data_IF_082733877712
#
_entry.id   IF_082733877712
#
_cell.length_a   1.000
_cell.length_b   1.000
_cell.length_c   1.000
_cell.angle_alpha   90.00
_cell.angle_beta   90.00
_cell.angle_gamma   90.00
#
_symmetry.space_group_name_H-M   'P 1'
#
loop_
_entity.id
_entity.type
_entity.pdbx_description
1 polymer ?
#
# COMPACT_ATOMS: atom_id res chain seq x y z
N UNK A 1 -12.11 17.68 -0.50
CA UNK A 1 -13.06 15.83 0.36
C UNK A 1 -13.51 16.42 0.92
N UNK A 2 -14.80 15.12 1.34
CA UNK A 2 -15.91 15.43 2.29
C UNK A 2 -15.29 14.61 3.51
N UNK A 3 -15.80 15.55 4.52
CA UNK A 3 -15.57 14.62 5.92
C UNK A 3 -16.21 12.95 5.65
N UNK A 4 -17.12 12.74 5.15
CA UNK A 4 -17.55 11.51 5.13
C UNK A 4 -17.17 10.74 4.14
N UNK A 5 -16.31 11.27 3.26
CA UNK A 5 -15.22 10.61 2.07
C UNK A 5 -14.17 10.49 2.63
N UNK A 6 -13.32 11.23 3.84
CA UNK A 6 -12.43 10.61 4.63
C UNK A 6 -12.59 9.67 5.58
N UNK A 7 -13.51 9.75 6.02
CA UNK A 7 -14.17 8.67 6.93
C UNK A 7 -14.09 7.17 6.53
N UNK A 8 -14.23 7.69 5.49
CA UNK A 8 -14.83 5.70 4.71
C UNK A 8 -13.17 5.49 4.00
N UNK A 9 -12.52 6.35 3.64
CA UNK A 9 -10.81 6.14 3.31
C UNK A 9 -10.48 5.65 4.25
N UNK A 10 -10.63 5.78 5.74
CA UNK A 10 -9.79 5.60 6.69
C UNK A 10 -10.21 4.09 7.25
N UNK A 11 -11.43 4.15 7.18
CA UNK A 11 -11.97 3.07 7.47
C UNK A 11 -11.18 1.47 6.29
N UNK A 12 -11.64 1.92 5.13
CA UNK A 12 -10.68 0.89 4.28
C UNK A 12 -9.01 0.88 4.83
N UNK A 13 -8.75 1.65 4.83
CA UNK A 13 -7.04 1.53 5.00
C UNK A 13 -7.31 0.82 6.62
N UNK A 14 -7.74 1.05 7.45
CA UNK A 14 -7.89 0.35 8.89
C UNK A 14 -8.01 -1.17 8.67
N UNK A 15 -8.99 -1.56 7.50
CA UNK A 15 -9.58 -2.94 7.32
C UNK A 15 -8.07 -3.61 6.56
N UNK A 16 -7.67 -3.04 5.91
CA UNK A 16 -6.72 -3.87 5.17
C UNK A 16 -5.43 -3.62 6.03
N UNK A 17 -5.28 -2.80 6.77
CA UNK A 17 -3.97 -3.06 8.27
C UNK A 17 -4.67 -4.47 8.83
N UNK A 18 -5.78 -4.36 9.33
CA UNK A 18 -6.72 -5.73 10.04
C UNK A 18 -6.46 -7.29 8.75
N UNK A 19 -6.60 -6.85 8.02
CA UNK A 19 -6.32 -8.03 6.87
C UNK A 19 -5.29 -8.53 7.06
N UNK A 20 -4.16 -7.68 7.34
CA UNK A 20 -2.77 -8.11 6.76
C UNK A 20 -2.21 -8.67 7.95
N UNK A 21 -2.23 -7.72 9.17
CA UNK A 21 -2.39 -8.30 10.56
C UNK A 21 -3.20 -9.95 11.09
N UNK A 22 -4.18 -10.22 10.35
CA UNK A 22 -4.80 -11.31 10.76
C UNK A 22 -4.61 -12.63 10.16
N UNK A 23 -3.72 -12.06 8.70
CA UNK A 23 -2.63 -12.99 7.87
C UNK A 23 -1.25 -13.16 8.08
N UNK A 24 -0.81 -12.50 8.82
CA UNK A 24 0.51 -12.63 9.34
C UNK A 24 1.37 -12.27 8.40
N UNK A 25 0.89 -10.82 7.86
CA UNK A 25 2.07 -10.72 7.18
C UNK A 25 2.53 -8.97 7.71
N UNK A 26 1.78 -8.74 8.47
CA UNK A 26 2.37 -7.42 9.36
C UNK A 26 2.23 -8.54 10.80
N UNK A 27 3.68 -8.17 11.66
CA UNK A 27 3.90 -8.28 12.61
C UNK A 27 4.56 -7.60 13.67
N UNK A 28 5.20 -6.39 13.34
CA UNK A 28 5.37 -5.50 14.21
C UNK A 28 4.37 -4.29 14.04
N UNK A 29 4.49 -3.76 15.55
CA UNK A 29 3.39 -2.35 15.80
C UNK A 29 4.01 -0.97 14.50
N UNK A 30 5.45 -1.44 14.49
CA UNK A 30 5.79 0.03 13.64
C UNK A 30 5.39 0.05 11.92
N UNK A 31 5.28 -1.19 11.68
CA UNK A 31 4.76 -1.78 10.21
C UNK A 31 3.13 -1.56 10.27
N UNK A 32 2.49 -1.91 11.68
CA UNK A 32 0.28 -1.60 11.39
C UNK A 32 0.81 -0.59 11.34
N UNK A 33 1.27 0.54 12.06
CA UNK A 33 1.47 1.94 11.98
C UNK A 33 1.27 2.64 10.63
N UNK A 34 2.34 2.23 10.32
CA UNK A 34 2.91 2.74 9.06
C UNK A 34 1.52 2.42 8.09
N UNK A 35 0.70 1.10 8.26
CA UNK A 35 0.00 1.02 6.91
C UNK A 35 -1.38 1.93 7.43
N UNK A 36 -2.10 1.77 8.57
CA UNK A 36 -2.74 2.75 9.22
C UNK A 36 -2.67 3.88 8.71
N UNK A 37 -1.45 5.25 8.95
CA UNK A 37 -1.00 6.49 8.56
C UNK A 37 -1.46 6.85 7.15
N UNK A 38 -0.58 5.93 6.34
CA UNK A 38 -0.46 6.31 5.01
C UNK A 38 -1.41 6.18 4.17
N UNK A 39 -2.47 7.27 3.14
CA UNK A 39 -3.75 7.10 2.58
C UNK A 39 -2.72 6.11 0.97
N UNK A 40 -2.90 4.56 1.04
CA UNK A 40 -2.00 4.35 -0.33
C UNK A 40 -2.93 4.55 -1.70
N UNK A 41 -4.31 4.83 -1.42
CA UNK A 41 -5.05 5.62 -2.40
C UNK A 41 -4.31 6.91 -3.05
N UNK A 42 -3.60 7.71 -2.71
CA UNK A 42 -3.24 9.01 -3.24
C UNK A 42 -1.99 8.79 -3.82
N UNK A 43 -1.51 7.08 -3.83
CA UNK A 43 -0.12 6.69 -4.42
C UNK A 43 -0.22 5.50 -5.51
N UNK A 44 -1.80 5.62 -6.20
CA UNK A 44 -1.99 4.83 -7.53
C UNK A 44 -2.50 6.30 -7.83
N UNK A 45 -3.10 5.81 -8.96
CA UNK A 45 -3.54 6.38 -10.54
C UNK A 45 -5.00 6.82 -10.11
N UNK A 46 -5.37 8.47 -10.79
CA UNK A 46 -6.89 9.23 -10.03
C UNK A 46 -7.89 8.19 -10.99
N UNK A 47 -8.83 8.00 -10.38
CA UNK A 47 -10.04 7.26 -10.56
C UNK A 47 -10.04 5.91 -10.62
N UNK A 48 -8.75 5.36 -9.73
CA UNK A 48 -8.59 3.68 -9.34
C UNK A 48 -9.79 3.48 -7.98
N UNK A 49 -10.60 2.34 -8.26
CA UNK A 49 -11.88 2.43 -7.40
C UNK A 49 -11.24 2.28 -6.05
N UNK A 50 -11.52 2.68 -4.61
CA UNK A 50 -11.46 2.33 -3.42
C UNK A 50 -10.35 0.92 -3.05
N UNK A 51 -11.78 0.32 -3.68
CA UNK A 51 -11.77 -1.40 -3.23
C UNK A 51 -10.45 -1.96 -3.85
N UNK A 52 -10.03 -1.29 -4.83
CA UNK A 52 -8.88 -2.20 -5.90
C UNK A 52 -7.82 -1.14 -4.81
N UNK A 53 -7.87 0.14 -4.52
CA UNK A 53 -6.63 0.55 -4.07
C UNK A 53 -6.40 -0.03 -2.46
N UNK A 54 -6.92 -0.72 -2.32
CA UNK A 54 -7.55 -1.41 -0.67
C UNK A 54 -7.49 -2.80 -0.80
N UNK A 55 -7.22 -3.60 -1.62
CA UNK A 55 -7.40 -5.24 -1.74
C UNK A 55 -5.66 -5.32 -1.70
N UNK A 56 -5.81 -6.22 -0.21
CA UNK A 56 -4.56 -6.75 0.32
C UNK A 56 -3.56 -7.80 -0.89
N UNK A 57 -3.91 -8.08 -2.28
CA UNK A 57 -3.67 -9.17 -2.82
C UNK A 57 -3.32 -8.27 -3.93
N UNK A 58 -3.74 -8.05 -4.49
CA UNK A 58 -3.25 -7.56 -6.13
C UNK A 58 -3.08 -5.81 -5.85
N UNK A 59 -1.55 -6.02 -7.22
CA UNK A 59 -0.88 -4.65 -7.85
C UNK A 59 -1.89 -4.05 -8.14
N UNK A 60 -1.89 -2.64 -8.74
CA UNK A 60 -2.58 -1.55 -9.19
C UNK A 60 -1.34 -1.43 -10.36
N UNK A 61 -2.07 -1.19 -11.67
CA UNK A 61 -1.10 -0.77 -12.62
C UNK A 61 -0.99 0.78 -12.50
N UNK A 62 0.44 1.21 -12.80
CA UNK A 62 0.89 2.90 -12.70
C UNK A 62 0.81 3.18 -14.29
N UNK A 63 1.50 2.93 -15.06
CA UNK A 63 2.08 2.99 -16.30
C UNK A 63 2.52 1.67 -17.11
N UNK A 64 1.51 2.11 -18.48
CA UNK A 64 1.79 1.16 -19.60
C UNK A 64 2.17 1.70 -20.28
N UNK A 65 3.05 1.06 -21.53
CA UNK A 65 3.77 1.89 -23.13
C UNK A 65 2.28 2.12 -24.10
N UNK A 66 2.89 2.33 -24.97
CA UNK A 66 2.53 2.30 -26.61
C UNK A 66 1.60 1.17 -27.32
N UNK A 67 2.25 -0.53 -26.40
CA UNK A 67 1.77 -1.15 -26.83
C UNK A 67 0.62 -2.01 -25.78
N UNK A 68 0.68 -1.04 -25.07
CA UNK A 68 -0.31 -1.63 -23.68
C UNK A 68 0.50 -2.52 -22.26
N UNK A 69 2.18 -2.80 -23.07
CA UNK A 69 2.52 -3.35 -22.14
C UNK A 69 2.62 -2.54 -20.44
N UNK A 70 2.19 -3.28 -19.50
CA UNK A 70 2.56 -2.70 -18.05
C UNK A 70 4.25 -2.70 -17.56
N UNK A 71 4.32 -1.22 -17.09
CA UNK A 71 5.77 -1.04 -17.28
C UNK A 71 6.17 -0.31 -16.00
N UNK A 72 5.39 -0.36 -15.10
CA UNK A 72 4.81 0.14 -13.89
C UNK A 72 4.21 -0.30 -12.94
N UNK A 73 4.12 -0.48 -11.39
CA UNK A 73 3.14 -1.18 -10.62
C UNK A 73 2.90 -0.48 -9.48
N UNK A 74 2.02 -0.24 -8.46
CA UNK A 74 2.18 -0.44 -7.10
C UNK A 74 1.66 -2.00 -6.87
N UNK A 75 3.07 -2.44 -6.03
CA UNK A 75 2.87 -3.70 -5.50
C UNK A 75 1.42 -4.45 -4.86
N UNK A 76 1.18 -5.40 -4.43
CA UNK A 76 0.34 -5.84 -3.50
C UNK A 76 0.68 -5.31 -2.07
N UNK A 77 -0.29 -4.87 -1.45
CA UNK A 77 -0.04 -4.40 0.21
C UNK A 77 0.80 -5.67 1.33
N UNK A 78 0.29 -6.87 0.83
CA UNK A 78 0.46 -8.06 1.60
C UNK A 78 2.43 -8.35 1.27
N UNK A 79 2.91 -7.90 0.10
CA UNK A 79 3.89 -8.03 -0.38
C UNK A 79 5.42 -7.02 -0.10
N UNK A 80 4.20 -5.82 -0.05
CA UNK A 80 5.05 -4.60 0.72
C UNK A 80 4.88 -5.13 2.19
N UNK A 81 4.27 -5.31 2.96
CA UNK A 81 4.33 -5.42 3.98
C UNK A 81 4.93 -6.57 3.99
N UNK A 82 5.36 -7.76 3.98
CA UNK A 82 6.57 -8.58 3.87
C UNK A 82 7.84 -7.86 3.55
N UNK A 83 8.37 -7.53 2.39
CA UNK A 83 9.10 -7.07 2.42
C UNK A 83 9.79 -5.72 3.13
N UNK A 84 8.99 -5.26 3.86
CA UNK A 84 9.14 -3.81 5.45
C UNK A 84 9.65 -4.62 6.34
N UNK A 85 9.10 -5.86 6.72
CA UNK A 85 8.77 -6.54 7.73
C UNK A 85 10.74 -7.25 7.79
N UNK A 86 10.54 -7.93 6.94
CA UNK A 86 11.76 -8.76 6.35
C UNK A 86 13.64 -7.87 6.44
N UNK A 87 13.06 -6.13 6.04
CA UNK A 87 14.05 -5.70 6.16
C UNK A 87 14.41 -4.72 7.55
N UNK A 88 13.43 -4.74 8.70
CA UNK A 88 13.73 -4.71 9.89
C UNK A 88 13.73 -3.25 10.29
N UNK A 89 13.41 -2.79 9.50
CA UNK A 89 13.76 -1.12 9.24
C UNK A 89 13.75 -0.28 11.03
N UNK A 90 14.62 0.35 11.40
CA UNK A 90 14.75 0.96 12.20
C UNK A 90 14.65 2.33 12.41
N UNK A 91 14.24 3.32 13.30
CA UNK A 91 14.72 5.10 13.82
C UNK A 91 16.14 5.12 13.77
N UNK A 92 16.69 6.31 12.94
CA UNK A 92 18.43 5.95 12.40
C UNK A 92 18.69 5.55 10.96
N UNK A 93 18.01 4.09 10.54
CA UNK A 93 18.57 3.45 8.97
C UNK A 93 18.73 4.91 8.44
N UNK A 94 19.16 4.66 6.97
CA UNK A 94 18.91 5.25 5.81
C UNK A 94 18.77 4.14 4.40
N UNK A 95 17.41 3.78 4.16
CA UNK A 95 16.78 2.83 3.12
C UNK A 95 17.21 3.52 1.75
N UNK A 96 17.26 2.10 0.91
CA UNK A 96 17.93 2.84 -0.25
C UNK A 96 16.91 1.69 -1.20
N UNK A 97 15.69 1.98 -1.83
CA UNK A 97 14.25 1.76 -2.35
C UNK A 97 14.85 1.84 -4.39
N UNK A 98 14.95 0.93 -4.67
CA UNK A 98 15.18 0.65 -6.62
C UNK A 98 13.53 0.40 -6.75
N UNK A 99 13.07 1.00 -7.47
CA UNK A 99 12.04 1.21 -8.33
C UNK A 99 10.72 1.41 -7.59
N UNK A 100 11.05 2.41 -7.09
CA UNK A 100 9.86 2.86 -6.39
C UNK A 100 8.79 3.60 -7.39
N UNK A 101 8.32 3.45 -8.83
CA UNK A 101 7.92 4.04 -9.52
C UNK A 101 6.17 4.00 -9.47
N UNK A 102 5.47 5.01 -7.98
CA UNK A 102 4.39 4.93 -8.10
C UNK A 102 4.55 6.29 -8.97
#
# INVERSE_FOLDING_TARGET
MTRATADHTAELRDQLADELVSAGHITSAQVEAAFRAVPRHEFVPAGTPMEVAYNADESVAIKTDEHGVLISSTSAPFLQARMIEQAKIRPGMNVLEYGSGG
#
